data_IF_810643547242
#
_entry.id   IF_810643547242
#
_cell.length_a   1.000
_cell.length_b   1.000
_cell.length_c   1.000
_cell.angle_alpha   90.00
_cell.angle_beta   90.00
_cell.angle_gamma   90.00
#
_symmetry.space_group_name_H-M   'P 1'
#
loop_
_entity.id
_entity.type
_entity.pdbx_description
1 polymer ?
#
# COMPACT_ATOMS: atom_id res chain seq x y z
N UNK A 1 3.39 -10.96 5.51
CA UNK A 1 3.42 -9.89 4.74
C UNK A 1 3.13 -10.88 3.27
N UNK A 2 4.36 -10.77 2.86
CA UNK A 2 4.90 -11.57 1.65
C UNK A 2 4.46 -12.94 1.52
N UNK A 3 4.61 -14.05 2.55
CA UNK A 3 3.61 -15.34 2.56
C UNK A 3 2.34 -15.49 2.73
N UNK A 4 1.89 -14.27 3.21
CA UNK A 4 0.50 -14.31 3.37
C UNK A 4 -0.07 -13.79 1.48
N UNK A 5 0.67 -13.39 0.93
CA UNK A 5 0.48 -13.08 -0.60
C UNK A 5 0.36 -14.24 -1.43
N UNK A 6 1.08 -15.27 -1.09
CA UNK A 6 0.85 -16.38 -1.88
C UNK A 6 -0.02 -17.45 -1.29
N UNK A 7 -0.58 -17.03 -0.11
CA UNK A 7 -2.05 -17.65 0.34
C UNK A 7 -3.26 -17.58 -0.06
N UNK A 8 -3.34 -15.91 -0.07
CA UNK A 8 -4.40 -15.16 -0.22
C UNK A 8 -4.58 -13.61 -0.84
N UNK A 9 -3.31 -13.62 -2.20
CA UNK A 9 -3.08 -12.30 -2.48
C UNK A 9 -2.73 -11.30 -1.56
N UNK A 10 -2.41 -9.84 -2.25
CA UNK A 10 -1.84 -8.68 -1.30
C UNK A 10 -2.68 -8.13 -0.74
N UNK A 11 -4.22 -7.82 -0.75
CA UNK A 11 -4.79 -7.30 0.89
C UNK A 11 -4.76 -8.72 1.81
N UNK A 12 -4.68 -9.97 1.70
CA UNK A 12 -4.70 -11.13 2.66
C UNK A 12 -3.47 -11.21 3.32
N UNK A 13 -2.26 -10.96 2.73
CA UNK A 13 -1.23 -10.69 2.78
C UNK A 13 -0.63 -9.79 3.62
N UNK A 14 -0.65 -8.51 3.55
CA UNK A 14 -0.33 -7.16 4.11
C UNK A 14 -1.28 -7.63 5.11
N UNK A 15 -2.51 -7.51 5.74
CA UNK A 15 -3.40 -7.49 6.96
C UNK A 15 -2.75 -8.72 7.54
N UNK A 16 -2.64 -10.21 6.97
CA UNK A 16 -2.27 -11.13 7.80
C UNK A 16 -0.69 -10.95 8.73
N UNK A 17 -0.05 -10.14 7.68
CA UNK A 17 1.50 -9.94 7.96
C UNK A 17 1.44 -9.40 9.44
N UNK A 18 0.46 -8.68 10.08
CA UNK A 18 -0.08 -7.84 11.36
C UNK A 18 -0.68 -8.97 11.87
N UNK A 19 -1.79 -9.37 11.38
CA UNK A 19 -2.88 -9.81 12.35
C UNK A 19 -2.39 -11.03 13.04
N UNK A 20 -1.40 -12.18 12.07
CA UNK A 20 -0.93 -13.08 12.80
C UNK A 20 0.56 -12.73 14.19
N UNK A 21 1.04 -11.60 14.18
CA UNK A 21 1.81 -11.56 15.51
C UNK A 21 1.00 -10.92 16.10
N UNK A 22 -0.29 -10.43 15.78
CA UNK A 22 -1.41 -9.87 17.26
C UNK A 22 -1.84 -11.32 17.76
N UNK A 23 -2.42 -12.55 16.93
CA UNK A 23 -3.04 -13.97 17.03
C UNK A 23 -1.55 -14.45 18.10
N UNK A 24 -0.67 -14.43 17.65
CA UNK A 24 0.20 -15.19 18.53
C UNK A 24 0.75 -14.47 19.85
N UNK A 25 1.06 -13.34 20.08
CA UNK A 25 1.37 -12.54 20.96
C UNK A 25 0.33 -12.03 22.40
N UNK A 26 -0.64 -11.86 21.38
CA UNK A 26 -1.87 -11.51 22.31
C UNK A 26 -3.53 -11.93 22.36
N UNK A 27 -2.96 -13.05 21.30
CA UNK A 27 -4.56 -14.20 21.26
C UNK A 27 -5.88 -13.74 21.27
N UNK A 28 -6.68 -13.73 22.06
CA UNK A 28 -8.16 -13.14 22.23
C UNK A 28 -7.71 -11.96 22.29
N UNK A 29 -8.70 -10.84 21.44
CA UNK A 29 -9.90 -11.06 20.53
C UNK A 29 -9.47 -11.51 18.84
N UNK A 30 -7.95 -11.18 18.51
CA UNK A 30 -7.52 -11.46 17.14
C UNK A 30 -7.66 -12.76 16.92
N UNK A 31 -7.67 -13.81 17.46
CA UNK A 31 -7.48 -14.99 16.97
C UNK A 31 -9.28 -15.22 16.29
N UNK A 32 -10.09 -14.51 16.88
CA UNK A 32 -11.14 -15.00 16.04
C UNK A 32 -11.65 -14.42 14.28
N UNK A 33 -10.59 -13.42 14.12
CA UNK A 33 -10.81 -12.49 12.84
C UNK A 33 -10.46 -13.26 11.94
N UNK A 34 -11.85 -13.33 11.04
CA UNK A 34 -11.38 -14.58 9.47
C UNK A 34 -11.22 -13.39 8.82
N UNK A 35 -9.96 -13.66 8.67
CA UNK A 35 -8.67 -13.15 7.77
C UNK A 35 -8.89 -13.41 6.18
N UNK A 36 -9.52 -14.59 5.83
CA UNK A 36 -10.21 -14.74 4.37
C UNK A 36 -10.71 -13.81 3.66
N UNK A 37 -12.00 -13.53 5.09
CA UNK A 37 -12.69 -11.88 4.31
C UNK A 37 -11.69 -10.83 3.31
N UNK A 38 -10.52 -10.72 3.83
CA UNK A 38 -9.85 -9.79 3.05
C UNK A 38 -9.38 -10.37 1.47
N UNK A 39 -9.45 -11.38 1.11
CA UNK A 39 -8.69 -11.62 -0.71
C UNK A 39 -10.28 -10.87 -1.30
N UNK A 40 -11.16 -10.33 -1.07
CA UNK A 40 -11.61 -9.29 -1.87
C UNK A 40 -11.47 -8.28 -2.66
N UNK A 41 -10.48 -7.87 -1.79
CA UNK A 41 -8.91 -6.73 -2.09
C UNK A 41 -7.92 -7.36 -3.46
N UNK A 42 -8.09 -7.82 -3.76
CA UNK A 42 -6.99 -9.10 -4.83
C UNK A 42 -7.01 -7.69 -5.58
N UNK A 43 -6.30 -7.31 -6.68
CA UNK A 43 -5.92 -7.03 -7.40
C UNK A 43 -6.41 -5.52 -7.67
N UNK A 44 -6.48 -4.56 -6.94
CA UNK A 44 -7.29 -3.51 -6.62
C UNK A 44 -8.73 -3.55 -6.45
N UNK A 45 -9.79 -4.60 -5.09
CA UNK A 45 -10.77 -4.82 -5.21
C UNK A 45 -11.29 -5.64 -6.45
N UNK A 46 -11.15 -7.34 -6.36
CA UNK A 46 -11.92 -8.23 -7.31
C UNK A 46 -10.90 -7.88 -8.66
N UNK A 47 -10.09 -7.41 -8.67
CA UNK A 47 -8.88 -7.38 -10.04
C UNK A 47 -9.74 -6.04 -10.88
N UNK A 48 -10.42 -4.93 -10.29
CA UNK A 48 -10.76 -3.62 -10.91
C UNK A 48 -9.80 -2.66 -11.05
N UNK A 49 -8.38 -2.93 -9.84
CA UNK A 49 -7.05 -2.08 -10.23
C UNK A 49 -7.32 -0.68 -9.73
N UNK A 50 -8.54 -0.71 -8.54
CA UNK A 50 -8.58 0.37 -8.10
C UNK A 50 -7.77 1.09 -6.77
N UNK A 51 -7.73 0.98 -4.98
CA UNK A 51 -6.89 1.02 -4.22
C UNK A 51 -5.94 -0.05 -4.03
N UNK A 52 -4.71 -0.26 -4.10
CA UNK A 52 -3.75 -1.30 -3.83
C UNK A 52 -3.99 -2.18 -2.56
N UNK A 53 -4.48 -3.82 -3.05
CA UNK A 53 -4.80 -4.74 -2.00
C UNK A 53 -3.93 -4.71 -0.97
N UNK A 54 -2.74 -4.21 -1.08
CA UNK A 54 -1.60 -4.50 0.48
C UNK A 54 -1.68 -3.46 1.12
N UNK A 55 -2.94 -1.98 0.16
CA UNK A 55 -2.73 -0.82 1.52
C UNK A 55 -3.93 -1.03 2.31
N UNK A 56 -5.21 -1.78 1.15
CA UNK A 56 -6.23 -2.12 2.09
C UNK A 56 -6.14 -3.05 3.24
N UNK A 57 -5.50 -3.71 2.93
CA UNK A 57 -5.07 -4.84 3.89
C UNK A 57 -4.29 -4.31 5.21
N UNK A 58 -3.42 -3.72 5.46
CA UNK A 58 -2.46 -3.14 6.01
C UNK A 58 -3.33 -1.82 6.97
N UNK A 59 -4.60 -1.05 5.85
CA UNK A 59 -5.77 -0.10 6.36
C UNK A 59 -6.35 -0.98 7.32
N UNK A 60 -6.83 -1.89 7.28
CA UNK A 60 -7.11 -2.56 8.05
C UNK A 60 -6.86 -3.13 9.42
N UNK A 61 -5.43 -3.95 9.43
CA UNK A 61 -5.19 -4.52 10.02
C UNK A 61 -4.33 -3.02 11.30
N UNK A 62 -4.54 -1.61 10.95
CA UNK A 62 -4.09 -0.64 11.91
C UNK A 62 -5.13 -0.40 12.90
N UNK A 63 -6.35 -0.01 11.61
CA UNK A 63 -8.10 -0.04 12.73
C UNK A 63 -8.19 -1.33 13.57
N UNK A 64 -7.67 -2.09 13.43
CA UNK A 64 -8.26 -3.44 14.97
C UNK A 64 -7.39 -2.63 16.05
N UNK A 65 -6.12 -1.79 15.59
CA UNK A 65 -5.37 -1.80 17.16
C UNK A 65 -5.17 -0.44 17.20
N UNK A 66 -5.99 0.20 16.42
CA UNK A 66 -5.77 2.09 16.63
C UNK A 66 -7.31 2.90 16.82
N UNK A 67 -7.46 3.34 17.68
CA UNK A 67 -8.60 4.76 18.02
C UNK A 67 -8.89 5.34 16.46
N UNK A 68 -10.31 5.59 15.65
CA UNK A 68 -10.42 5.88 14.77
C UNK A 68 -9.79 7.16 14.17
N UNK A 69 -9.91 8.30 14.80
CA UNK A 69 -9.07 9.62 14.44
C UNK A 69 -7.67 9.07 13.89
N UNK A 70 -7.12 8.67 14.92
CA UNK A 70 -5.37 8.28 14.82
C UNK A 70 -5.27 7.20 13.89
N UNK A 71 -6.15 6.41 13.75
CA UNK A 71 -5.89 4.81 12.53
C UNK A 71 -6.39 6.03 11.22
N UNK A 72 -7.33 7.00 11.33
CA UNK A 72 -7.44 7.57 9.65
C UNK A 72 -5.63 8.57 9.47
N UNK A 73 -5.47 8.96 10.78
CA UNK A 73 -3.77 9.55 10.34
C UNK A 73 -2.41 8.65 9.87
N UNK A 74 -2.87 7.59 10.38
CA UNK A 74 -1.34 6.74 10.16
C UNK A 74 -1.98 6.14 8.80
N UNK A 75 -3.09 5.71 8.66
CA UNK A 75 -3.79 5.59 7.32
C UNK A 75 -3.28 6.45 6.35
N UNK A 76 -3.24 7.72 6.33
CA UNK A 76 -3.23 8.44 5.07
C UNK A 76 -1.85 9.05 5.11
N UNK A 77 -0.91 8.66 6.28
CA UNK A 77 0.52 8.58 6.01
C UNK A 77 1.16 7.68 5.17
N UNK A 78 0.60 6.45 5.38
CA UNK A 78 0.66 4.67 4.97
C UNK A 78 0.13 5.07 3.53
N UNK A 79 -0.50 5.57 2.84
CA UNK A 79 -1.04 5.90 1.33
C UNK A 79 -0.08 6.75 0.82
N UNK A 80 0.81 8.12 1.53
CA UNK A 80 1.47 8.90 1.05
C UNK A 80 2.98 8.24 0.97
N UNK A 81 3.51 7.26 1.97
CA UNK A 81 4.66 7.43 2.13
C UNK A 81 4.38 6.06 0.75
N UNK A 82 3.21 5.27 0.58
CA UNK A 82 3.37 4.11 -1.03
C UNK A 82 3.63 4.93 -1.76
N UNK A 83 2.72 6.32 -2.24
CA UNK A 83 2.74 6.35 -3.40
C UNK A 83 4.17 6.95 -3.82
N UNK A 84 4.97 7.23 -3.36
CA UNK A 84 6.66 7.87 -3.51
C UNK A 84 7.48 6.98 -2.93
N UNK A 85 7.25 5.96 -2.34
CA UNK A 85 8.15 5.00 -2.47
C UNK A 85 8.65 3.72 -3.48
N UNK A 86 9.71 3.96 -4.11
CA UNK A 86 9.77 2.61 -4.92
C UNK A 86 10.04 0.98 -4.73
N UNK A 87 8.93 0.67 -4.86
CA UNK A 87 8.73 -0.66 -4.78
C UNK A 87 9.16 -1.90 -5.66
N UNK A 88 9.43 -2.86 -5.68
CA UNK A 88 9.72 -3.57 -4.50
C UNK A 88 11.18 -3.42 -3.53
N UNK A 89 11.07 -3.13 -2.41
CA UNK A 89 12.20 -1.89 -1.68
C UNK A 89 13.53 -3.03 -1.72
N UNK A 90 14.46 -2.51 -1.82
CA UNK A 90 15.92 -2.99 -1.20
C UNK A 90 15.92 -4.28 -0.85
N UNK A 91 15.48 -4.28 0.44
CA UNK A 91 15.32 -5.42 1.40
C UNK A 91 14.76 -6.26 1.03
N UNK A 92 13.20 -6.21 0.16
CA UNK A 92 12.31 -7.50 -0.20
C UNK A 92 13.13 -7.64 -1.41
N UNK A 93 13.59 -6.89 -2.29
CA UNK A 93 14.68 -7.77 -3.31
C UNK A 93 15.82 -8.56 -2.82
N UNK A 94 16.58 -8.03 -1.55
CA UNK A 94 17.24 -9.09 -0.77
C UNK A 94 17.00 -10.56 -0.53
N UNK A 95 16.02 -10.62 0.06
CA UNK A 95 14.84 -11.45 0.34
C UNK A 95 15.08 -12.19 -0.59
N UNK A 96 14.41 -12.08 -1.28
CA UNK A 96 13.54 -12.88 -2.37
C UNK A 96 14.75 -13.68 -3.66
N UNK A 97 16.45 -12.34 -3.15
CA UNK A 97 17.67 -13.50 -3.81
C UNK A 97 18.40 -14.08 -3.19
N UNK A 98 18.45 -14.03 -1.86
CA UNK A 98 19.09 -14.69 -0.57
C UNK A 98 18.47 -16.43 -0.44
N UNK A 99 16.56 -16.02 -0.70
CA UNK A 99 15.68 -17.27 -0.38
C UNK A 99 15.40 -16.61 1.52
N UNK A 100 15.17 -15.23 1.63
CA UNK A 100 14.89 -15.64 3.40
C UNK A 100 13.64 -14.77 3.51
N UNK A 101 12.63 -14.95 2.14
CA UNK A 101 11.21 -15.25 2.32
C UNK A 101 10.49 -16.55 2.74
N UNK A 102 9.55 -16.40 3.99
CA UNK A 102 8.76 -17.85 4.47
C UNK A 102 8.37 -18.53 3.75
N UNK A 103 8.63 -19.11 2.34
CA UNK A 103 7.92 -19.52 0.85
C UNK A 103 9.02 -20.75 0.31
N UNK A 104 8.56 -21.76 0.40
CA UNK A 104 9.42 -22.81 -0.39
C UNK A 104 9.51 -22.36 -2.29
N UNK A 105 8.49 -22.19 -2.53
CA UNK A 105 8.01 -21.87 -4.36
C UNK A 105 8.41 -20.75 -4.35
N UNK A 106 8.99 -19.92 -5.24
CA UNK A 106 9.08 -18.68 -5.30
C UNK A 106 8.20 -18.30 -6.84
N UNK A 107 7.99 -16.89 -7.09
CA UNK A 107 7.03 -16.86 -8.19
C UNK A 107 8.71 -16.42 -9.01
N UNK A 108 9.89 -15.68 -8.19
CA UNK A 108 10.57 -15.20 -8.88
C UNK A 108 11.46 -14.56 -7.52
N UNK A 109 13.36 -14.91 -8.19
CA UNK A 109 14.22 -15.10 -7.22
C UNK A 109 14.77 -13.93 -7.38
N UNK A 110 14.69 -13.28 -8.99
CA UNK A 110 15.00 -12.42 -9.31
C UNK A 110 15.07 -11.22 -8.55
N UNK A 111 16.46 -10.24 -8.79
CA UNK A 111 16.53 -9.03 -8.14
C UNK A 111 15.54 -7.71 -9.06
N UNK A 112 14.45 -7.94 -8.80
CA UNK A 112 13.09 -7.11 -9.69
C UNK A 112 13.54 -5.58 -9.93
N UNK A 113 13.18 -4.79 -10.60
CA UNK A 113 13.36 -3.11 -11.26
C UNK A 113 12.16 -2.47 -10.25
N UNK A 114 12.33 -1.43 -9.39
CA UNK A 114 12.32 -0.47 -8.60
C UNK A 114 11.31 0.08 -9.05
N UNK A 115 10.43 0.67 -8.71
CA UNK A 115 9.60 1.88 -9.55
C UNK A 115 8.54 2.67 -8.28
N UNK A 116 8.41 3.94 -8.62
CA UNK A 116 7.46 4.83 -7.75
C UNK A 116 6.38 5.27 -8.77
N UNK A 117 4.92 4.33 -8.00
CA UNK A 117 3.89 4.57 -8.47
C UNK A 117 3.06 6.18 -8.73
N UNK A 118 3.62 7.08 -7.86
CA UNK A 118 2.63 8.29 -7.49
C UNK A 118 1.30 8.49 -6.78
N UNK A 119 0.88 7.25 -6.95
CA UNK A 119 -0.52 6.59 -6.86
C UNK A 119 -0.43 5.32 -5.80
N UNK A 120 -1.66 5.78 -5.35
CA UNK A 120 -2.03 4.08 -4.28
C UNK A 120 -3.10 3.69 -4.86
N UNK A 121 -3.77 3.67 -6.29
CA UNK A 121 -4.02 2.58 -7.13
C UNK A 121 -3.21 1.51 -7.50
N UNK A 122 -3.83 -0.01 -7.51
CA UNK A 122 -3.27 -0.70 -8.32
C UNK A 122 -3.13 -0.85 -9.62
N UNK A 123 -4.03 -0.35 -10.27
CA UNK A 123 -3.93 0.06 -12.09
C UNK A 123 -2.24 0.61 -12.46
N UNK A 124 -2.32 2.01 -11.77
CA UNK A 124 -1.14 2.61 -11.44
C UNK A 124 0.01 2.17 -11.25
N UNK A 125 0.03 1.55 -10.44
CA UNK A 125 1.26 0.87 -9.22
C UNK A 125 1.64 -0.28 -10.93
N UNK A 126 0.76 -1.28 -11.30
CA UNK A 126 1.23 -2.15 -11.45
C UNK A 126 1.52 -1.71 -13.09
N UNK A 127 0.99 -1.01 -13.51
CA UNK A 127 1.12 -0.56 -15.06
C UNK A 127 2.46 0.76 -14.82
N UNK A 128 3.47 0.89 -13.65
CA UNK A 128 4.41 2.10 -14.24
C UNK A 128 5.31 1.02 -14.21
N UNK A 129 5.35 0.07 -12.95
CA UNK A 129 6.19 -1.04 -12.55
C UNK A 129 6.70 -1.78 -14.04
N UNK A 130 5.57 -2.44 -14.65
CA UNK A 130 5.76 -2.88 -16.00
C UNK A 130 6.20 -2.40 -17.15
N UNK A 131 6.04 -1.21 -17.41
CA UNK A 131 7.10 -0.17 -17.96
C UNK A 131 8.09 0.17 -17.87
N UNK A 132 8.32 0.03 -16.28
CA UNK A 132 9.55 0.26 -16.42
C UNK A 132 10.55 -0.92 -16.27
N UNK A 133 10.25 -1.84 -15.53
CA UNK A 133 10.87 -3.26 -16.19
C UNK A 133 10.62 -4.00 -17.37
N UNK A 134 9.72 -3.18 -18.15
CA UNK A 134 10.18 -3.62 -19.54
C UNK A 134 9.16 -5.14 -19.73
N UNK A 135 8.35 -5.36 -19.12
CA UNK A 135 7.73 -6.59 -18.62
C UNK A 135 6.16 -6.42 -18.89
N UNK A 136 5.72 -7.71 -19.73
CA UNK A 136 4.02 -7.41 -19.40
C UNK A 136 3.52 -8.10 -18.19
N UNK A 137 1.95 -7.56 -17.51
CA UNK A 137 1.41 -7.64 -16.51
C UNK A 137 0.83 -8.92 -16.09
N UNK A 138 1.20 -10.13 -17.17
CA UNK A 138 0.84 -11.89 -16.78
C UNK A 138 2.17 -12.38 -16.75
N UNK A 139 3.10 -11.76 -15.71
CA UNK A 139 4.44 -12.29 -15.81
C UNK A 139 4.84 -13.00 -14.19
N UNK A 140 5.19 -14.08 -13.72
CA UNK A 140 5.62 -14.79 -12.10
C UNK A 140 6.20 -13.29 -11.71
N UNK A 141 6.96 -12.68 -12.45
CA UNK A 141 7.62 -11.35 -11.79
C UNK A 141 6.83 -10.44 -11.47
N UNK A 142 5.62 -9.50 -11.78
CA UNK A 142 4.80 -9.35 -11.89
C UNK A 142 3.87 -9.09 -10.30
N UNK A 143 3.56 -10.68 -10.46
CA UNK A 143 3.12 -11.27 -9.10
C UNK A 143 3.80 -11.31 -8.04
N UNK A 144 5.54 -11.56 -8.16
CA UNK A 144 5.76 -11.76 -7.00
C UNK A 144 6.53 -10.27 -6.63
N UNK A 145 6.68 -9.03 -7.43
CA UNK A 145 6.86 -7.69 -7.12
C UNK A 145 5.55 -7.58 -5.67
N UNK A 146 4.11 -7.83 -6.67
CA UNK A 146 3.05 -7.64 -5.86
C UNK A 146 3.01 -8.52 -4.31
N UNK A 147 3.94 -9.32 -4.34
CA UNK A 147 3.96 -10.30 -2.78
C UNK A 147 5.22 -9.64 -2.77
N UNK A 148 6.38 -9.33 -2.70
CA UNK A 148 7.36 -8.29 -2.23
C UNK A 148 6.49 -7.09 -1.37
N UNK A 149 5.97 -6.36 -2.79
CA UNK A 149 4.96 -5.28 -2.00
C UNK A 149 4.08 -5.17 -1.12
N UNK A 150 2.93 -6.29 -1.15
CA UNK A 150 2.55 -6.99 0.06
C UNK A 150 3.21 -6.74 1.72
N UNK A 151 4.23 -7.62 1.63
CA UNK A 151 5.58 -7.28 2.45
C UNK A 151 6.08 -5.83 3.24
N UNK A 152 6.16 -5.05 2.01
CA UNK A 152 6.92 -3.91 2.28
C UNK A 152 5.72 -3.12 2.79
N UNK A 153 4.40 -3.14 2.54
CA UNK A 153 3.52 -2.35 2.97
C UNK A 153 3.15 -2.73 4.61
N UNK A 154 3.42 -3.84 4.45
CA UNK A 154 3.06 -4.59 5.97
C UNK A 154 3.97 -4.32 7.32
N UNK A 155 5.11 -4.20 6.69
CA UNK A 155 6.27 -3.77 7.54
C UNK A 155 5.86 -2.13 8.05
N UNK A 156 6.25 -1.53 6.75
CA UNK A 156 5.93 0.10 6.50
C UNK A 156 4.76 0.54 7.81
N UNK A 157 3.47 -0.27 7.28
CA UNK A 157 2.35 -0.58 8.37
C UNK A 157 2.71 -0.86 9.99
N UNK A 158 3.39 -1.58 10.01
CA UNK A 158 3.94 -1.68 11.48
C UNK A 158 4.81 -0.79 12.13
N UNK A 159 5.64 -0.18 11.36
CA UNK A 159 6.68 1.05 11.49
C UNK A 159 5.79 2.21 12.08
N UNK A 160 4.87 2.30 11.58
CA UNK A 160 4.00 3.34 11.82
C UNK A 160 3.17 3.26 13.50
N UNK A 161 2.91 2.22 13.48
CA UNK A 161 2.21 2.05 14.63
C UNK A 161 3.23 1.67 15.40
N UNK A 162 3.98 1.38 15.38
CA UNK A 162 5.12 1.30 16.20
C UNK A 162 5.68 2.98 16.82
N UNK A 163 6.29 3.97 15.88
CA UNK A 163 6.14 5.05 15.82
C UNK A 163 5.18 5.91 16.89
N UNK A 164 4.05 5.34 16.95
CA UNK A 164 2.98 5.47 17.46
C UNK A 164 2.95 5.51 19.39
N UNK A 165 3.58 3.82 19.16
CA UNK A 165 3.18 3.56 20.28
C UNK A 165 4.34 4.58 21.10
N UNK A 166 5.81 4.24 20.20
CA UNK A 166 6.69 5.41 21.06
C UNK A 166 6.63 6.77 21.16
N UNK A 167 5.22 7.31 20.70
CA UNK A 167 4.70 8.37 21.33
C UNK A 167 5.75 9.52 20.06
N UNK A 168 6.11 8.94 18.87
CA UNK A 168 6.95 9.65 17.73
C UNK A 168 6.64 9.73 16.39
N UNK A 169 5.25 8.98 16.03
CA UNK A 169 4.41 9.40 14.96
C UNK A 169 3.73 10.88 15.29
N UNK A 170 4.50 11.63 13.66
CA UNK A 170 4.12 12.90 13.39
C UNK A 170 3.74 13.01 11.67
N UNK A 171 2.52 12.75 11.12
CA UNK A 171 2.93 12.60 9.54
C UNK A 171 2.87 14.16 9.20
N UNK A 172 4.35 13.54 8.04
CA UNK A 172 4.82 13.93 7.22
C UNK A 172 4.16 14.53 5.66
N UNK A 173 4.26 13.33 5.52
CA UNK A 173 3.79 12.82 4.26
C UNK A 173 2.77 14.66 3.42
N UNK A 174 3.59 15.15 2.41
CA UNK A 174 3.23 16.36 1.84
C UNK A 174 2.81 15.96 0.20
N UNK A 175 1.99 16.35 0.04
CA UNK A 175 2.02 16.61 -1.55
C UNK A 175 2.78 17.24 -2.34
N UNK A 176 3.22 16.58 -4.11
CA UNK A 176 4.18 17.31 -4.64
C UNK A 176 3.68 19.23 -4.94
N UNK A 177 4.18 19.70 -5.07
CA UNK A 177 4.54 21.43 -4.90
C UNK A 177 3.63 21.60 -6.27
N UNK A 178 3.24 20.74 -6.84
CA UNK A 178 3.00 21.15 -8.00
C UNK A 178 0.87 20.58 -8.12
N UNK A 179 0.64 19.33 -7.29
CA UNK A 179 -0.52 19.31 -6.52
C UNK A 179 -0.78 20.25 -5.37
N UNK A 180 -0.02 20.82 -4.84
CA UNK A 180 -0.27 21.64 -3.57
C UNK A 180 -0.60 23.06 -4.56
N UNK A 181 -0.08 23.06 -5.40
CA UNK A 181 -0.82 24.70 -6.03
C UNK A 181 -2.47 24.24 -7.07
N UNK A 182 -2.22 23.17 -7.62
CA UNK A 182 -4.16 22.56 -7.63
C UNK A 182 -4.95 23.17 -6.33
N UNK A 183 -4.32 22.27 -5.09
CA UNK A 183 -5.17 22.72 -3.94
C UNK A 183 -4.98 24.51 -3.52
N UNK A 184 -4.38 25.07 -4.33
CA UNK A 184 -4.98 26.39 -4.07
C UNK A 184 -6.56 26.89 -4.17
N UNK A 185 -7.24 26.46 -5.39
CA UNK A 185 -7.87 26.49 -5.99
C UNK A 185 -9.26 25.33 -5.56
N UNK A 186 -8.52 24.31 -6.00
CA UNK A 186 -9.50 22.79 -6.22
C UNK A 186 -9.32 22.44 -5.06
N UNK A 187 -10.14 22.52 -4.10
CA UNK A 187 -10.55 22.49 -2.37
C UNK A 187 -11.98 21.52 -2.32
N UNK A 188 -11.90 20.88 -1.42
CA UNK A 188 -13.34 20.46 -0.50
C UNK A 188 -13.75 21.51 0.29
N UNK A 189 -15.45 22.04 -0.56
CA UNK A 189 -15.72 23.64 -0.06
C UNK A 189 -17.12 23.24 -0.64
N UNK A 190 -18.19 24.12 -0.61
CA UNK A 190 -19.19 24.50 -0.63
C UNK A 190 -19.66 25.41 -2.06
N UNK A 191 -18.57 26.19 -2.12
CA UNK A 191 -17.95 27.41 -3.64
C UNK A 191 -18.24 26.50 -4.89
N UNK A 192 -18.93 26.07 -5.72
CA UNK A 192 -18.26 25.32 -7.09
C UNK A 192 -17.56 26.39 -7.77
N UNK A 193 -18.09 27.90 -8.17
CA UNK A 193 -17.61 28.42 -8.90
C UNK A 193 -16.10 28.88 -8.65
N UNK A 194 -15.60 28.41 -7.67
CA UNK A 194 -14.13 28.85 -6.74
C UNK A 194 -13.29 27.79 -6.90
N UNK A 195 -14.08 26.43 -7.64
CA UNK A 195 -13.01 25.45 -7.72
C UNK A 195 -13.57 24.07 -7.10
N UNK A 196 -14.75 24.34 -5.76
CA UNK A 196 -14.76 23.29 -4.57
C UNK A 196 -15.43 22.16 -5.34
N UNK A 197 -14.90 21.51 -5.72
CA UNK A 197 -15.52 20.32 -6.27
C UNK A 197 -14.64 18.78 -6.20
N UNK A 198 -13.33 19.33 -5.51
CA UNK A 198 -12.50 17.77 -5.77
C UNK A 198 -13.29 17.05 -4.14
N UNK A 199 -12.95 15.81 -4.41
CA UNK A 199 -12.46 15.10 -2.93
C UNK A 199 -11.52 14.06 -3.27
N UNK A 200 -10.62 13.78 -2.48
CA UNK A 200 -9.25 13.17 -2.37
C UNK A 200 -8.18 13.87 -2.06
N UNK A 201 -7.23 12.95 -2.08
CA UNK A 201 -5.93 13.18 -1.59
C UNK A 201 -4.57 12.65 -2.45
N UNK A 202 -5.11 12.26 -3.79
CA UNK A 202 -4.13 11.94 -4.99
C UNK A 202 -3.21 12.54 -5.85
N UNK A 203 -2.25 12.23 -6.36
CA UNK A 203 -1.61 13.04 -7.14
C UNK A 203 -2.68 13.50 -8.14
N UNK A 204 -2.34 14.66 -8.69
CA UNK A 204 -3.13 15.28 -9.60
C UNK A 204 -2.83 14.66 -11.34
N UNK A 205 -1.29 14.92 -11.01
CA UNK A 205 -0.48 15.00 -12.35
C UNK A 205 -0.60 13.92 -13.22
N UNK A 206 -0.70 12.77 -12.30
CA UNK A 206 -0.66 10.71 -12.95
C UNK A 206 -2.03 11.45 -14.27
N UNK A 207 -3.35 11.97 -14.13
CA UNK A 207 -4.14 11.77 -14.40
C UNK A 207 -5.01 13.07 -15.13
N UNK A 208 -4.63 14.32 -15.10
CA UNK A 208 -5.02 16.10 -15.29
C UNK A 208 -3.90 16.51 -16.03
N UNK A 209 -3.88 17.03 -16.57
CA UNK A 209 -2.75 18.05 -17.38
C UNK A 209 -3.17 19.45 -16.70
N UNK A 210 -2.26 20.23 -15.98
CA UNK A 210 -2.31 21.71 -15.82
C UNK A 210 -3.05 22.54 -16.82
N UNK A 211 -4.00 23.44 -16.16
CA UNK A 211 -4.41 24.60 -16.66
C UNK A 211 -3.32 25.94 -15.84
N UNK A 212 -3.41 27.07 -17.15
CA UNK A 212 -2.66 28.30 -16.22
C UNK A 212 -3.79 28.96 -16.48
#
# INVERSE_FOLDING_TARGET
GHEGYYRGDCCFGAFVGILEALRDKVGFPFTQIPAEMMGFGAGGVSGWGTTCGALIGAAAAINLVTEKDLARKIVSELMGLYSVTPFPSETSNNYAANHEFLVTEYKSDKVLPQSVSNSPLCHVSVTEWCKAAGIASKTPERAERCGRLAGDVAAMAAELLNANLATAFVPAFQFSQEAQGCMSCHTLGDNFAAGNFIQGKGECLSCHEPHQ
#
